data_IF_970291424840
#
_entry.id   IF_970291424840
#
_cell.length_a   1.000
_cell.length_b   1.000
_cell.length_c   1.000
_cell.angle_alpha   90.00
_cell.angle_beta   90.00
_cell.angle_gamma   90.00
#
_symmetry.space_group_name_H-M   'P 1'
#
loop_
_entity.id
_entity.type
_entity.pdbx_description
1 polymer ?
#
# COMPACT_ATOMS: atom_id res chain seq x y z
N UNK A 1 31.61 -36.54 3.29
CA UNK A 1 31.47 -36.25 1.53
C UNK A 1 30.13 -35.59 1.28
N UNK A 2 30.32 -34.13 0.84
CA UNK A 2 28.78 -33.64 0.16
C UNK A 2 28.21 -34.40 -0.51
N UNK A 3 27.17 -34.98 -1.24
CA UNK A 3 26.67 -35.29 -1.84
C UNK A 3 26.31 -34.53 -3.41
N UNK A 4 26.81 -34.53 -4.62
CA UNK A 4 26.23 -33.54 -5.49
C UNK A 4 24.89 -33.45 -5.53
N UNK A 5 24.24 -31.94 -5.09
CA UNK A 5 22.93 -31.47 -5.05
C UNK A 5 22.73 -31.58 -6.49
N UNK A 6 21.70 -32.61 -7.19
CA UNK A 6 21.20 -32.57 -8.50
C UNK A 6 19.89 -31.49 -8.46
N UNK A 7 20.00 -30.26 -9.71
CA UNK A 7 18.74 -29.81 -10.13
C UNK A 7 17.57 -30.41 -9.78
N UNK A 8 16.22 -29.76 -9.61
CA UNK A 8 15.17 -30.19 -9.47
C UNK A 8 14.85 -30.55 -10.76
N UNK A 9 14.73 -29.80 -11.42
CA UNK A 9 14.80 -30.20 -13.45
C UNK A 9 15.37 -31.46 -13.94
N UNK A 10 16.28 -31.45 -13.28
CA UNK A 10 17.37 -32.45 -13.91
C UNK A 10 16.40 -34.37 -13.31
N UNK A 11 16.37 -33.78 -12.06
CA UNK A 11 15.65 -35.23 -11.56
C UNK A 11 13.93 -35.34 -12.03
N UNK A 12 13.62 -34.55 -12.51
CA UNK A 12 12.22 -34.18 -13.20
C UNK A 12 12.47 -34.98 -14.19
N UNK A 13 13.05 -34.82 -15.18
CA UNK A 13 13.32 -35.11 -16.49
C UNK A 13 13.84 -36.57 -16.74
N UNK A 14 15.17 -37.21 -15.55
CA UNK A 14 14.65 -38.34 -15.60
C UNK A 14 14.08 -39.07 -15.00
N UNK A 15 13.08 -38.49 -14.44
CA UNK A 15 11.57 -39.44 -14.15
C UNK A 15 10.77 -40.23 -15.25
N UNK A 16 10.86 -38.66 -15.84
CA UNK A 16 9.90 -38.49 -17.17
C UNK A 16 10.22 -39.86 -18.26
N UNK A 17 11.65 -39.74 -18.45
CA UNK A 17 12.17 -40.61 -19.62
C UNK A 17 12.06 -42.04 -18.91
N UNK A 18 11.82 -42.36 -17.28
CA UNK A 18 11.92 -43.50 -17.38
C UNK A 18 10.44 -44.15 -17.17
N UNK A 19 9.23 -42.99 -16.82
CA UNK A 19 7.73 -43.28 -17.27
C UNK A 19 7.85 -43.31 -18.42
N UNK A 20 9.07 -42.88 -19.65
CA UNK A 20 7.99 -43.39 -20.87
C UNK A 20 8.60 -44.40 -21.50
N UNK A 21 9.01 -45.53 -20.50
CA UNK A 21 10.07 -46.43 -20.89
C UNK A 21 11.62 -46.60 -20.81
N UNK A 22 12.31 -45.82 -20.29
CA UNK A 22 13.77 -45.77 -20.59
C UNK A 22 14.36 -46.47 -19.48
N UNK A 23 15.65 -47.27 -19.97
CA UNK A 23 16.06 -48.13 -18.78
C UNK A 23 16.81 -47.21 -17.50
N UNK A 24 16.58 -47.36 -16.20
CA UNK A 24 17.65 -47.04 -15.12
C UNK A 24 19.21 -47.08 -15.76
N UNK A 25 19.58 -47.96 -15.67
CA UNK A 25 21.25 -48.37 -15.58
C UNK A 25 21.65 -47.53 -16.89
N UNK A 26 21.17 -47.30 -18.60
CA UNK A 26 21.87 -46.38 -18.96
C UNK A 26 22.03 -44.79 -18.47
N UNK A 27 20.85 -44.25 -17.97
CA UNK A 27 20.80 -42.95 -17.37
C UNK A 27 21.33 -42.44 -16.35
N UNK A 28 21.55 -43.60 -15.19
CA UNK A 28 22.63 -43.66 -14.55
C UNK A 28 24.48 -43.30 -14.91
N UNK A 29 24.86 -43.97 -16.24
CA UNK A 29 25.57 -43.86 -16.89
C UNK A 29 25.95 -42.31 -17.19
N UNK A 30 24.85 -42.02 -18.24
CA UNK A 30 25.15 -40.98 -19.30
C UNK A 30 24.81 -39.59 -18.36
N UNK A 31 23.66 -39.48 -16.95
CA UNK A 31 23.93 -38.20 -15.98
C UNK A 31 24.94 -38.52 -14.74
N UNK A 32 25.56 -39.34 -14.36
CA UNK A 32 26.59 -39.76 -13.33
C UNK A 32 26.60 -40.08 -12.11
N UNK A 33 24.54 -40.30 -12.18
CA UNK A 33 24.22 -40.29 -10.85
C UNK A 33 23.43 -42.26 -10.41
N UNK A 34 24.16 -42.61 -8.84
CA UNK A 34 23.89 -43.74 -8.50
C UNK A 34 22.69 -44.51 -8.71
N UNK A 35 22.07 -45.66 -9.09
CA UNK A 35 20.64 -46.07 -9.64
C UNK A 35 19.98 -46.07 -8.45
N UNK A 36 20.42 -46.35 -7.49
CA UNK A 36 20.00 -46.28 -6.31
C UNK A 36 19.25 -44.73 -6.15
N UNK A 37 19.89 -43.85 -6.38
CA UNK A 37 19.40 -42.73 -6.31
C UNK A 37 18.15 -42.35 -7.28
N UNK A 38 18.03 -42.47 -8.17
CA UNK A 38 17.50 -42.75 -9.63
C UNK A 38 16.02 -43.54 -8.72
N UNK A 39 15.97 -44.51 -8.25
CA UNK A 39 14.99 -45.45 -7.71
C UNK A 39 14.33 -44.77 -6.31
N UNK A 40 15.11 -43.77 -5.99
CA UNK A 40 14.71 -43.29 -4.46
C UNK A 40 13.97 -42.44 -5.10
N UNK A 41 14.12 -41.52 -5.99
CA UNK A 41 13.20 -40.48 -6.51
C UNK A 41 11.85 -40.92 -7.02
N UNK A 42 12.06 -42.33 -7.84
CA UNK A 42 11.05 -42.45 -8.06
C UNK A 42 9.75 -43.24 -7.36
N UNK A 43 10.44 -43.88 -6.41
CA UNK A 43 9.42 -44.18 -5.17
C UNK A 43 8.96 -43.13 -4.53
N UNK A 44 9.72 -42.05 -4.42
CA UNK A 44 9.34 -40.87 -4.06
C UNK A 44 8.25 -39.68 -4.66
N UNK A 45 8.71 -39.83 -5.78
CA UNK A 45 7.27 -39.52 -6.67
C UNK A 45 6.01 -40.12 -6.64
N UNK A 46 6.39 -41.70 -6.60
CA UNK A 46 5.21 -42.46 -6.60
C UNK A 46 4.62 -42.08 -5.35
N UNK A 47 4.63 -41.99 -4.47
CA UNK A 47 4.11 -41.74 -3.21
C UNK A 47 3.48 -40.39 -3.11
N UNK A 48 4.12 -39.75 -3.27
CA UNK A 48 3.47 -38.34 -3.22
C UNK A 48 2.14 -38.33 -4.48
N UNK A 49 2.27 -38.60 -5.50
CA UNK A 49 1.98 -38.82 -6.68
C UNK A 49 0.44 -39.47 -6.02
N UNK A 50 0.33 -41.07 -5.60
CA UNK A 50 -0.81 -41.40 -5.11
C UNK A 50 -1.17 -40.64 -3.89
N UNK A 51 -0.77 -39.85 -2.89
CA UNK A 51 -0.80 -39.42 -1.52
C UNK A 51 -2.11 -38.40 -2.53
N UNK A 52 -1.57 -37.95 -3.95
CA UNK A 52 -2.28 -36.06 -4.08
C UNK A 52 -3.61 -36.67 -4.79
N UNK A 53 -3.38 -38.00 -5.65
CA UNK A 53 -4.77 -38.47 -6.42
C UNK A 53 -5.61 -39.49 -5.35
N UNK A 54 -5.50 -39.67 -4.42
CA UNK A 54 -6.37 -39.96 -3.08
C UNK A 54 -7.57 -38.98 -3.01
N UNK A 55 -8.68 -38.86 -3.03
CA UNK A 55 -9.79 -37.93 -2.57
C UNK A 55 -9.62 -37.56 -1.52
N UNK A 56 -8.76 -36.39 -1.09
CA UNK A 56 -8.78 -35.99 0.13
C UNK A 56 -10.40 -35.69 0.33
N UNK A 57 -10.39 -36.31 1.93
CA UNK A 57 -12.15 -36.02 2.36
C UNK A 57 -12.09 -34.78 2.28
N UNK A 58 -13.00 -33.91 1.65
CA UNK A 58 -13.33 -32.27 1.92
C UNK A 58 -13.11 -31.81 3.23
N UNK A 59 -11.98 -31.09 3.49
CA UNK A 59 -11.47 -30.68 4.57
C UNK A 59 -12.64 -29.65 5.36
N UNK A 60 -13.08 -29.68 6.95
CA UNK A 60 -14.03 -29.24 7.34
C UNK A 60 -14.44 -28.05 6.93
N UNK A 61 -15.52 -27.58 6.52
CA UNK A 61 -15.68 -26.28 5.56
C UNK A 61 -15.64 -25.78 7.08
N UNK A 62 -14.15 -24.78 6.89
CA UNK A 62 -14.38 -23.37 8.08
C UNK A 62 -15.24 -22.40 7.49
N UNK A 63 -16.80 -22.42 8.82
CA UNK A 63 -17.71 -21.70 8.57
C UNK A 63 -17.11 -19.96 8.36
N UNK A 64 -17.33 -19.73 7.44
CA UNK A 64 -16.48 -18.13 6.62
C UNK A 64 -17.60 -17.29 7.97
N UNK A 65 -18.53 -17.42 8.74
CA UNK A 65 -19.19 -16.21 9.48
C UNK A 65 -18.19 -16.26 10.37
N UNK A 66 -17.58 -17.64 10.87
CA UNK A 66 -16.80 -17.60 12.58
C UNK A 66 -16.01 -16.66 12.19
N UNK A 67 -15.14 -16.97 11.05
CA UNK A 67 -13.70 -16.24 10.50
C UNK A 67 -14.14 -14.68 10.41
N UNK A 68 -15.13 -14.28 9.61
CA UNK A 68 -15.51 -12.84 9.43
C UNK A 68 -15.72 -12.05 10.86
N UNK A 69 -16.86 -12.85 12.17
CA UNK A 69 -16.70 -12.49 13.15
C UNK A 69 -15.67 -12.21 14.08
N UNK A 70 -14.71 -13.06 14.02
CA UNK A 70 -12.93 -12.88 14.53
C UNK A 70 -12.31 -11.85 13.87
N UNK A 71 -12.59 -11.07 12.47
CA UNK A 71 -12.04 -10.22 12.09
C UNK A 71 -12.79 -8.92 12.31
N UNK A 72 -14.41 -8.92 12.60
CA UNK A 72 -14.67 -7.92 12.88
C UNK A 72 -14.40 -6.89 13.99
N UNK A 73 -14.27 -8.43 15.22
CA UNK A 73 -14.14 -8.16 16.44
C UNK A 73 -12.18 -7.53 16.36
N UNK A 74 -11.43 -8.02 15.91
CA UNK A 74 -10.15 -7.44 16.28
C UNK A 74 -10.49 -5.95 15.10
N UNK A 75 -10.74 -5.97 14.04
CA UNK A 75 -10.93 -4.66 13.58
C UNK A 75 -11.81 -3.78 14.27
N UNK A 76 -12.88 -3.92 15.27
CA UNK A 76 -13.17 -3.20 16.33
C UNK A 76 -12.57 -2.35 17.04
N UNK A 77 -11.64 -3.47 17.77
CA UNK A 77 -11.12 -3.28 18.92
C UNK A 77 -9.38 -2.23 18.32
N UNK A 78 -9.20 -2.70 16.74
CA UNK A 78 -7.98 -1.49 16.44
C UNK A 78 -8.72 -0.01 16.29
N UNK A 79 -9.68 -0.34 15.92
CA UNK A 79 -10.23 1.21 15.79
C UNK A 79 -10.53 1.94 17.09
N UNK A 80 -11.23 1.54 18.56
CA UNK A 80 -10.93 1.61 19.45
C UNK A 80 -9.45 2.32 19.95
N UNK A 81 -8.71 1.43 19.31
CA UNK A 81 -7.63 1.95 19.95
C UNK A 81 -6.91 2.83 19.28
N UNK A 82 -7.00 3.44 17.97
CA UNK A 82 -6.68 4.41 17.23
C UNK A 82 -7.12 5.36 17.98
N UNK A 83 -8.98 5.56 18.06
CA UNK A 83 -9.58 6.59 18.85
C UNK A 83 -8.80 6.95 19.37
N UNK A 84 -8.53 6.30 20.46
CA UNK A 84 -8.01 6.59 21.87
C UNK A 84 -7.01 7.39 21.70
N UNK A 85 -5.64 7.08 21.00
CA UNK A 85 -4.77 7.28 20.20
C UNK A 85 -4.78 8.92 20.09
N UNK A 86 -5.72 9.26 19.02
CA UNK A 86 -6.16 10.43 18.27
C UNK A 86 -6.28 11.32 19.50
N UNK A 87 -7.87 10.87 20.58
CA UNK A 87 -8.21 12.26 21.51
C UNK A 87 -6.78 12.20 22.40
N UNK A 88 -5.89 11.07 22.64
CA UNK A 88 -4.68 11.87 23.69
C UNK A 88 -4.06 13.20 22.71
N UNK A 89 -3.55 12.40 21.44
CA UNK A 89 -3.01 13.58 20.80
C UNK A 89 -3.46 14.95 20.31
N UNK A 90 -4.76 14.52 20.74
CA UNK A 90 -5.65 16.25 20.44
C UNK A 90 -5.55 16.69 21.60
N UNK A 91 -5.68 15.82 22.90
CA UNK A 91 -5.31 16.80 24.14
C UNK A 91 -3.85 17.51 24.46
N UNK A 92 -2.99 16.54 23.79
CA UNK A 92 -1.27 16.99 24.42
C UNK A 92 -1.23 18.53 23.16
N UNK A 93 -1.93 18.68 22.27
CA UNK A 93 -1.66 19.79 21.07
C UNK A 93 -2.91 20.40 21.25
N UNK A 94 -2.49 22.01 20.94
CA UNK A 94 -3.44 23.11 20.52
C UNK A 94 -3.65 22.95 19.17
N UNK A 95 -4.14 21.87 18.79
CA UNK A 95 -4.38 21.55 16.89
C UNK A 95 -5.33 20.64 17.29
N UNK A 96 -6.70 21.29 16.58
CA UNK A 96 -8.29 20.71 16.33
C UNK A 96 -7.72 19.79 14.83
N UNK A 97 -7.39 18.73 14.82
CA UNK A 97 -6.85 17.89 13.95
C UNK A 97 -8.54 17.66 13.67
N UNK A 98 -9.42 18.31 12.54
CA UNK A 98 -10.56 18.60 11.77
C UNK A 98 -10.31 16.99 11.27
N UNK A 99 -11.08 16.64 11.36
CA UNK A 99 -11.58 14.78 10.45
C UNK A 99 -12.30 14.68 8.96
N UNK A 100 -12.41 16.44 9.43
CA UNK A 100 -13.51 16.84 8.06
C UNK A 100 -12.42 17.03 6.50
N UNK A 101 -12.41 16.15 5.60
CA UNK A 101 -11.94 16.83 4.32
C UNK A 101 -12.00 17.69 4.02
N UNK A 102 -10.65 18.24 3.83
CA UNK A 102 -10.59 19.47 3.24
C UNK A 102 -11.52 20.38 2.12
N UNK A 103 -12.57 20.33 2.90
CA UNK A 103 -13.86 20.83 1.83
C UNK A 103 -13.62 21.34 0.77
N UNK A 104 -13.98 21.18 -0.45
CA UNK A 104 -13.46 21.99 -1.66
C UNK A 104 -14.03 23.22 -1.93
N UNK A 105 -13.76 24.11 -0.54
CA UNK A 105 -13.89 25.28 -0.80
C UNK A 105 -13.07 26.49 -0.77
N UNK A 106 -11.38 25.13 -0.87
CA UNK A 106 -10.18 25.95 -1.00
C UNK A 106 -9.76 26.00 -2.93
N UNK A 107 -10.05 27.63 -3.38
CA UNK A 107 -9.61 28.43 -4.15
C UNK A 107 -8.05 28.35 -4.13
N UNK A 108 -7.28 27.24 -4.75
CA UNK A 108 -5.70 27.02 -4.38
C UNK A 108 -5.31 27.56 -5.65
N UNK A 109 -5.09 28.73 -6.01
CA UNK A 109 -4.30 28.68 -7.66
C UNK A 109 -3.93 27.54 -8.05
N UNK A 110 -4.12 27.19 -9.48
CA UNK A 110 -3.76 26.04 -10.12
C UNK A 110 -2.05 26.25 -10.67
N UNK A 111 -1.85 27.67 -11.20
CA UNK A 111 -0.53 27.33 -11.78
C UNK A 111 0.28 28.92 -11.15
N UNK A 112 1.86 28.97 -10.75
CA UNK A 112 2.07 30.20 -10.70
C UNK A 112 2.20 30.80 -11.69
N UNK A 113 1.54 32.19 -11.62
CA UNK A 113 2.06 33.19 -12.69
C UNK A 113 3.30 33.73 -12.96
N UNK A 114 4.37 33.61 -12.04
CA UNK A 114 5.19 33.78 -12.55
C UNK A 114 5.85 32.80 -13.29
N UNK A 115 6.00 31.79 -13.33
CA UNK A 115 7.12 31.05 -13.55
C UNK A 115 5.60 29.95 -14.33
N UNK A 116 5.18 29.60 -13.88
CA UNK A 116 4.05 28.48 -14.78
C UNK A 116 3.88 27.08 -13.89
N UNK A 117 4.68 26.91 -12.61
CA UNK A 117 4.61 25.78 -12.02
C UNK A 117 3.11 25.54 -11.43
N UNK A 118 2.98 24.44 -11.20
CA UNK A 118 1.82 23.52 -10.52
C UNK A 118 1.60 23.53 -9.29
N UNK A 119 2.79 23.34 -8.44
CA UNK A 119 3.05 23.06 -6.81
C UNK A 119 2.99 23.85 -6.17
N UNK A 120 1.64 24.79 -5.69
CA UNK A 120 1.66 25.73 -5.28
C UNK A 120 1.32 25.05 -3.48
N UNK A 121 2.29 25.66 -2.37
CA UNK A 121 1.99 25.28 -1.25
C UNK A 121 1.25 26.62 -0.51
N UNK A 122 0.41 25.76 0.59
CA UNK A 122 -0.39 26.61 1.26
C UNK A 122 0.57 27.16 2.84
N UNK A 123 0.63 28.48 2.98
CA UNK A 123 1.72 29.27 3.73
C UNK A 123 1.10 30.01 4.94
N UNK A 124 -0.32 29.55 5.31
CA UNK A 124 -0.73 30.04 6.53
C UNK A 124 -1.42 31.17 5.73
N UNK A 125 -2.37 31.59 6.84
CA UNK A 125 -3.21 32.63 6.72
C UNK A 125 -3.59 33.93 7.41
N UNK A 126 -4.33 34.93 7.55
CA UNK A 126 -4.09 36.05 8.17
C UNK A 126 -4.97 36.77 7.65
N UNK A 127 -5.79 37.61 9.52
CA UNK A 127 -6.96 37.98 9.49
C UNK A 127 -6.36 39.66 9.00
N UNK A 128 -7.67 40.27 8.20
CA UNK A 128 -6.75 41.77 8.03
C UNK A 128 -8.15 42.24 8.45
N UNK A 129 -7.94 43.10 9.27
CA UNK A 129 -9.05 44.11 10.34
C UNK A 129 -9.44 45.59 9.54
N UNK A 130 -8.65 46.40 8.13
CA UNK A 130 -9.22 47.19 7.97
C UNK A 130 -8.25 47.15 6.74
N UNK A 131 -7.78 48.59 5.90
CA UNK A 131 -7.44 48.66 4.43
C UNK A 131 -5.88 48.54 4.58
N UNK A 132 -5.36 47.45 3.61
CA UNK A 132 -4.33 47.19 3.80
C UNK A 132 -3.68 47.14 2.04
N UNK A 133 -2.68 48.13 1.88
CA UNK A 133 -1.97 48.53 0.70
C UNK A 133 -0.39 47.99 1.12
N UNK A 134 -0.02 47.09 0.24
CA UNK A 134 1.30 46.64 -0.01
C UNK A 134 1.28 46.49 -1.42
N UNK A 135 3.45 46.65 -1.82
CA UNK A 135 3.31 45.97 -3.27
C UNK A 135 2.78 45.22 -4.21
N UNK A 136 2.45 44.13 -3.21
CA UNK A 136 1.93 43.21 -3.90
C UNK A 136 0.40 42.64 -3.55
N UNK A 137 -0.40 43.42 -2.60
CA UNK A 137 -1.58 42.92 -1.80
C UNK A 137 -2.10 44.15 -2.09
N UNK A 138 -3.75 44.28 -2.26
CA UNK A 138 -4.33 45.78 -2.34
C UNK A 138 -5.75 44.94 -1.52
N UNK A 139 -5.92 45.23 -0.22
CA UNK A 139 -7.53 45.20 0.32
C UNK A 139 -7.91 46.24 0.82
N UNK A 140 -9.27 46.24 0.27
CA UNK A 140 -10.03 47.31 0.90
C UNK A 140 -10.96 47.16 1.96
N UNK A 141 -11.26 46.09 1.93
CA UNK A 141 -12.54 45.65 3.46
C UNK A 141 -11.84 44.81 4.34
N UNK A 142 -12.31 44.22 5.48
CA UNK A 142 -11.99 43.17 6.45
C UNK A 142 -12.43 41.57 5.84
N UNK A 143 -10.92 41.14 6.13
CA UNK A 143 -11.19 39.60 5.43
C UNK A 143 -10.06 38.80 5.92
N UNK A 144 -10.13 37.01 5.35
CA UNK A 144 -9.08 36.50 5.90
C UNK A 144 -8.51 36.44 4.17
N UNK A 145 -6.93 36.70 4.57
CA UNK A 145 -5.77 36.28 3.46
C UNK A 145 -5.12 35.33 4.06
N UNK A 146 -5.39 35.01 2.61
CA UNK A 146 -4.64 33.19 1.89
C UNK A 146 -3.40 33.14 1.54
N UNK A 147 -2.21 32.89 2.18
CA UNK A 147 -1.07 32.61 1.25
C UNK A 147 -0.45 31.42 1.14
N UNK A 148 0.28 32.03 -0.09
CA UNK A 148 0.58 30.63 -0.78
C UNK A 148 2.29 30.68 -1.17
N UNK A 149 2.49 29.89 -1.70
CA UNK A 149 3.86 29.64 -2.10
C UNK A 149 4.44 28.62 -3.36
N UNK A 150 5.14 29.86 -4.12
CA UNK A 150 5.03 28.61 -5.55
C UNK A 150 6.67 27.68 -5.29
N UNK A 151 6.29 26.34 -5.12
CA UNK A 151 7.09 25.38 -5.31
C UNK A 151 9.02 25.51 -5.85
N UNK A 152 8.57 26.26 -6.91
CA UNK A 152 9.29 26.15 -8.14
C UNK A 152 10.30 27.34 -7.86
N UNK A 153 9.81 28.90 -8.35
CA UNK A 153 9.99 30.25 -8.08
C UNK A 153 10.10 30.67 -6.72
N UNK A 154 9.63 29.85 -6.10
CA UNK A 154 9.52 30.11 -4.90
C UNK A 154 8.81 32.14 -4.31
N UNK A 155 8.44 32.44 -5.54
CA UNK A 155 7.17 33.75 -5.17
C UNK A 155 5.79 33.38 -4.75
N UNK A 156 5.77 34.80 -3.71
CA UNK A 156 4.31 34.60 -2.60
C UNK A 156 3.40 34.73 -3.19
N UNK A 157 2.30 34.16 -3.13
CA UNK A 157 1.01 34.59 -3.49
C UNK A 157 -0.10 34.71 -2.61
N UNK A 158 -0.99 35.58 -2.96
CA UNK A 158 -2.11 36.14 -1.96
C UNK A 158 -3.23 35.96 -2.57
N UNK A 159 -4.54 35.38 -1.62
CA UNK A 159 -5.62 35.38 -1.87
C UNK A 159 -6.62 35.67 -1.33
N UNK A 160 -7.62 36.95 -1.31
CA UNK A 160 -8.09 37.35 -0.65
C UNK A 160 -9.85 36.72 -0.39
N UNK A 161 -10.08 35.88 0.61
CA UNK A 161 -12.01 35.61 1.17
C UNK A 161 -12.79 36.44 1.66
N UNK A 162 -13.54 37.59 0.35
CA UNK A 162 -14.45 38.07 0.98
C UNK A 162 -15.07 37.04 2.14
N UNK A 163 -15.63 38.21 3.09
CA UNK A 163 -16.95 37.10 4.04
C UNK A 163 -17.89 37.33 2.60
N UNK A 164 -18.56 36.15 2.29
CA UNK A 164 -19.52 36.33 1.93
C UNK A 164 -20.80 37.13 2.90
N UNK A 165 -21.65 38.15 2.34
CA UNK A 165 -22.74 38.37 3.24
C UNK A 165 -23.82 37.48 3.26
N UNK A 166 -23.71 36.62 4.58
CA UNK A 166 -24.94 36.17 4.49
C UNK A 166 -26.20 36.64 4.76
N UNK A 167 -26.51 36.77 3.13
CA UNK A 167 -28.30 37.61 3.40
C UNK A 167 -29.24 36.16 4.69
N UNK A 168 -29.79 37.29 5.46
CA UNK A 168 -30.26 36.93 6.35
C UNK A 168 -32.00 36.47 5.83
#
# INVERSE_FOLDING_TARGET
MAYPGYDAKTKLEIIKLIWKGAKVAPLSREFGISRDSIHRWINEVEKETLKSLVPSTPGPKVNPLLRLKEKNEELSFLVRKLQDKVEALSHISQITVSTKAPSLLEERPSKCPECGGVRIWKNGAYQVTGERTSRSLRISEKGTVQRFRCSECGVKLYLVKKKSKMEK
#
